data_IF_609670434218
#
_entry.id   IF_609670434218
#
_cell.length_a   1.000
_cell.length_b   1.000
_cell.length_c   1.000
_cell.angle_alpha   90.00
_cell.angle_beta   90.00
_cell.angle_gamma   90.00
#
_symmetry.space_group_name_H-M   'P 1'
#
loop_
_entity.id
_entity.type
_entity.pdbx_description
1 polymer ?
#
# COMPACT_ATOMS: atom_id res chain seq x y z
N UNK A 1 8.55 -17.58 -17.57
CA UNK A 1 8.46 -17.04 -16.55
C UNK A 1 7.96 -15.82 -16.74
N UNK A 2 6.49 -15.63 -16.69
CA UNK A 2 5.76 -14.11 -17.12
C UNK A 2 6.69 -12.86 -16.47
N UNK A 3 6.84 -11.59 -17.00
CA UNK A 3 7.51 -11.16 -16.41
C UNK A 3 6.26 -10.06 -16.29
N UNK A 4 6.33 -9.90 -14.81
CA UNK A 4 5.23 -9.04 -13.76
C UNK A 4 4.83 -7.98 -14.37
N UNK A 5 3.79 -7.53 -15.29
CA UNK A 5 3.51 -6.53 -16.11
C UNK A 5 3.44 -5.13 -14.65
N UNK A 6 4.24 -4.27 -14.86
CA UNK A 6 4.17 -3.22 -14.02
C UNK A 6 4.13 -1.92 -14.73
N UNK A 7 3.21 -1.41 -14.54
CA UNK A 7 2.55 0.11 -14.94
C UNK A 7 3.15 1.18 -13.92
N UNK A 8 4.08 1.81 -14.38
CA UNK A 8 4.11 3.12 -14.43
C UNK A 8 3.24 4.21 -14.69
N UNK A 9 2.07 4.60 -13.80
CA UNK A 9 1.59 5.60 -13.89
C UNK A 9 1.96 7.06 -13.53
N UNK A 10 2.23 7.94 -14.37
CA UNK A 10 2.68 9.01 -14.57
C UNK A 10 1.28 10.19 -13.98
N UNK A 11 1.02 11.00 -12.97
CA UNK A 11 0.61 11.60 -12.57
C UNK A 11 0.82 12.89 -12.71
N UNK A 12 0.97 13.29 -13.83
CA UNK A 12 1.32 14.55 -13.84
C UNK A 12 2.69 15.38 -13.55
N UNK A 13 3.28 15.45 -14.18
CA UNK A 13 4.95 16.19 -14.33
C UNK A 13 5.82 15.93 -13.14
N UNK A 14 5.78 14.86 -12.27
CA UNK A 14 6.98 14.97 -11.15
C UNK A 14 6.29 13.90 -10.08
N UNK A 15 5.62 12.90 -9.77
CA UNK A 15 5.30 11.88 -8.87
C UNK A 15 4.94 10.76 -9.62
N UNK A 16 5.82 9.72 -9.51
CA UNK A 16 5.48 8.49 -10.20
C UNK A 16 4.71 7.80 -8.91
N UNK A 17 3.65 6.82 -9.71
CA UNK A 17 2.82 5.83 -8.69
C UNK A 17 3.37 4.88 -9.17
N UNK A 18 4.25 3.65 -8.57
CA UNK A 18 4.15 2.24 -9.10
C UNK A 18 2.72 1.35 -8.93
N UNK A 19 2.57 0.91 -9.30
CA UNK A 19 1.60 -0.26 -9.61
C UNK A 19 1.64 -1.51 -10.45
N UNK A 20 1.42 -2.56 -9.79
CA UNK A 20 1.19 -3.78 -9.86
C UNK A 20 1.54 -4.66 -9.37
N UNK A 21 0.57 -6.39 -9.77
CA UNK A 21 0.42 -7.33 -9.26
C UNK A 21 2.00 -8.27 -8.18
N UNK A 22 1.14 -8.11 -6.94
CA UNK A 22 2.03 -9.33 -6.17
C UNK A 22 2.60 -10.37 -6.75
N UNK A 23 3.72 -10.91 -6.74
CA UNK A 23 3.89 -12.33 -6.91
C UNK A 23 3.34 -12.86 -6.37
N UNK A 24 3.45 -14.72 -6.58
CA UNK A 24 1.82 -15.48 -5.92
C UNK A 24 2.55 -15.85 -4.67
N UNK A 25 3.51 -16.07 -4.23
CA UNK A 25 4.50 -16.71 -2.49
C UNK A 25 4.19 -14.99 -1.64
N UNK A 26 4.89 -14.12 -2.08
CA UNK A 26 4.74 -13.21 -1.31
C UNK A 26 3.36 -12.40 -0.91
N UNK A 27 2.62 -12.48 -2.18
CA UNK A 27 0.81 -12.36 -1.62
C UNK A 27 0.17 -13.64 -0.91
N UNK A 28 0.62 -14.28 -1.11
CA UNK A 28 0.08 -15.72 -0.01
C UNK A 28 0.63 -15.24 1.43
N UNK A 29 1.48 -14.94 1.55
CA UNK A 29 2.12 -14.44 2.81
C UNK A 29 1.46 -13.18 3.31
N UNK A 30 0.90 -12.11 2.48
CA UNK A 30 0.01 -10.99 2.59
C UNK A 30 -0.95 -11.43 2.99
N UNK A 31 -2.08 -12.30 2.64
CA UNK A 31 -2.84 -12.56 2.45
C UNK A 31 -3.09 -13.31 4.10
N UNK A 32 -2.19 -14.11 4.55
CA UNK A 32 -2.00 -14.82 6.04
C UNK A 32 -2.13 -13.16 6.98
N UNK A 33 -1.35 -12.60 6.74
CA UNK A 33 -0.73 -11.71 7.57
C UNK A 33 -2.20 -11.03 8.18
N UNK A 34 -2.93 -10.26 6.98
CA UNK A 34 -3.98 -9.61 6.87
C UNK A 34 -5.36 -10.45 7.34
N UNK A 35 -5.23 -11.61 7.58
CA UNK A 35 -6.58 -12.40 7.87
C UNK A 35 -5.75 -12.72 9.56
N UNK A 36 -4.72 -13.18 9.76
CA UNK A 36 -4.34 -13.33 11.08
C UNK A 36 -4.32 -11.77 12.13
N UNK A 37 -4.16 -10.48 11.59
CA UNK A 37 -4.59 -9.14 12.05
C UNK A 37 -5.96 -9.48 12.58
N UNK A 38 -6.53 -9.62 11.81
CA UNK A 38 -8.14 -9.49 11.74
C UNK A 38 -8.92 -10.36 12.91
N UNK A 39 -8.19 -11.64 12.92
CA UNK A 39 -8.56 -12.14 13.65
C UNK A 39 -7.89 -11.93 15.54
N UNK A 40 -6.94 -11.90 15.09
CA UNK A 40 -6.00 -11.31 16.47
C UNK A 40 -7.13 -9.46 17.26
N UNK A 41 -7.80 -9.13 16.24
CA UNK A 41 -8.42 -7.65 16.78
C UNK A 41 -9.43 -8.30 17.60
N UNK A 42 -10.28 -9.30 16.51
CA UNK A 42 -11.61 -10.28 16.86
C UNK A 42 -11.56 -10.44 18.71
N UNK A 43 -10.51 -11.54 18.74
CA UNK A 43 -9.64 -12.06 19.96
C UNK A 43 -9.46 -10.99 21.21
N UNK A 44 -9.36 -9.69 20.51
CA UNK A 44 -9.21 -8.69 21.65
C UNK A 44 -10.22 -8.15 21.88
N UNK A 45 -11.75 -8.16 21.55
CA UNK A 45 -12.92 -7.81 21.60
C UNK A 45 -12.55 -6.21 20.67
N UNK A 46 -11.81 -6.20 20.48
CA UNK A 46 -11.67 -4.98 19.25
C UNK A 46 -12.82 -5.15 18.09
N UNK A 47 -13.34 -3.88 17.68
CA UNK A 47 -14.33 -4.36 16.32
C UNK A 47 -12.82 -4.33 15.55
N UNK A 48 -12.82 -5.10 14.66
CA UNK A 48 -12.06 -5.06 13.52
C UNK A 48 -12.31 -4.48 12.02
N UNK A 49 -13.17 -4.01 11.99
CA UNK A 49 -13.77 -3.08 11.05
C UNK A 49 -13.49 -1.70 11.41
N UNK A 50 -13.17 -1.30 12.68
CA UNK A 50 -13.38 0.27 12.94
C UNK A 50 -11.77 0.67 11.95
N UNK A 51 -12.14 1.53 11.40
CA UNK A 51 -10.84 2.21 10.12
C UNK A 51 -10.17 3.08 11.03
N UNK A 52 -8.69 3.28 10.97
CA UNK A 52 -8.20 4.35 11.55
C UNK A 52 -7.25 3.86 12.35
N UNK A 53 -7.27 2.95 13.39
CA UNK A 53 -6.72 2.03 13.98
C UNK A 53 -5.35 2.06 13.23
N UNK A 54 -4.16 2.59 13.40
CA UNK A 54 -2.49 1.97 12.93
C UNK A 54 -1.92 0.79 13.50
N UNK A 55 -2.46 1.06 15.29
CA UNK A 55 -1.81 0.11 16.11
C UNK A 55 -1.40 -1.82 15.86
N UNK A 56 -2.03 -2.41 14.71
CA UNK A 56 -1.36 -3.87 14.48
C UNK A 56 -0.21 -3.82 14.15
N UNK A 57 0.48 -4.23 14.89
CA UNK A 57 1.91 -4.17 13.32
C UNK A 57 2.10 -5.89 14.06
N UNK A 58 1.63 -6.83 13.68
CA UNK A 58 2.24 -8.04 13.34
C UNK A 58 3.62 -8.01 12.68
N UNK A 59 4.33 -9.14 13.18
CA UNK A 59 5.52 -9.44 12.28
C UNK A 59 5.83 -9.29 10.95
N UNK A 60 6.94 -8.28 10.36
CA UNK A 60 6.06 -8.36 8.83
C UNK A 60 7.03 -9.72 8.12
N UNK A 61 5.94 -9.80 6.96
CA UNK A 61 6.15 -11.03 6.30
C UNK A 61 7.31 -11.00 5.59
N UNK A 62 8.70 -12.06 5.94
CA UNK A 62 9.73 -11.89 5.13
C UNK A 62 9.59 -11.93 3.65
N UNK A 63 9.38 -13.09 2.88
CA UNK A 63 9.04 -13.06 1.78
C UNK A 63 8.86 -11.69 1.10
N UNK A 64 7.63 -11.44 1.75
CA UNK A 64 7.02 -9.98 1.08
C UNK A 64 7.50 -9.01 1.40
N UNK A 65 8.08 -8.60 2.57
CA UNK A 65 9.10 -7.63 2.80
C UNK A 65 10.53 -7.54 1.61
N UNK A 66 11.04 -8.90 1.47
CA UNK A 66 12.29 -9.02 0.40
C UNK A 66 11.96 -8.71 -1.15
N UNK A 67 10.52 -9.10 -1.11
CA UNK A 67 9.84 -8.57 -2.50
C UNK A 67 9.80 -6.92 -3.16
N UNK A 68 9.14 -6.66 -1.77
CA UNK A 68 8.91 -5.10 -1.82
C UNK A 68 10.08 -4.24 -2.05
N UNK A 69 11.12 -4.72 -0.98
CA UNK A 69 12.55 -4.17 -1.08
C UNK A 69 13.40 -4.37 -2.60
N UNK A 70 12.79 -5.09 -2.91
CA UNK A 70 13.44 -5.48 -5.09
C UNK A 70 12.61 -4.43 -5.85
N UNK A 71 11.36 -4.31 -5.47
CA UNK A 71 10.47 -3.28 -6.49
C UNK A 71 11.22 -1.81 -6.13
N UNK A 72 11.46 -1.37 -4.52
CA UNK A 72 11.97 -0.27 -4.42
C UNK A 72 12.82 -0.06 -4.94
N UNK A 73 13.97 -0.84 -5.14
CA UNK A 73 15.23 -1.09 -5.54
C UNK A 73 15.08 -0.64 -7.13
N UNK A 74 14.53 -1.20 -7.89
CA UNK A 74 14.07 -1.17 -9.15
C UNK A 74 13.49 0.13 -9.64
N UNK A 75 12.32 1.23 -8.37
CA UNK A 75 12.01 2.25 -8.40
C UNK A 75 13.66 3.29 -8.40
N UNK A 76 14.15 3.46 -7.83
CA UNK A 76 15.30 3.71 -7.53
C UNK A 76 16.44 4.10 -8.05
N UNK A 77 16.79 2.44 -8.77
CA UNK A 77 17.23 3.34 -10.48
C UNK A 77 16.58 3.63 -11.63
N UNK A 78 15.94 3.48 -11.76
CA UNK A 78 15.31 4.26 -12.73
C UNK A 78 14.97 5.48 -12.21
N UNK A 79 14.52 6.25 -11.39
CA UNK A 79 14.77 7.65 -10.56
C UNK A 79 16.28 8.28 -10.09
N UNK A 80 17.49 7.41 -10.05
CA UNK A 80 18.47 7.87 -10.39
C UNK A 80 18.96 7.92 -11.42
N UNK A 81 18.87 7.02 -12.45
CA UNK A 81 19.17 7.60 -13.96
C UNK A 81 19.02 8.84 -14.66
N UNK A 82 17.97 9.31 -13.84
CA UNK A 82 17.12 10.28 -14.29
C UNK A 82 17.27 11.49 -13.21
N UNK A 83 17.38 11.37 -12.10
CA UNK A 83 17.10 12.54 -11.15
C UNK A 83 18.91 12.50 -10.19
N UNK A 84 19.71 11.68 -10.44
CA UNK A 84 21.25 12.15 -9.95
C UNK A 84 21.38 12.04 -8.65
N UNK A 85 20.38 10.73 -8.15
CA UNK A 85 20.23 10.12 -6.61
C UNK A 85 21.52 9.48 -6.26
N UNK A 86 22.43 9.95 -6.25
CA UNK A 86 23.59 9.10 -6.16
C UNK A 86 23.99 8.46 -4.73
N UNK A 87 23.87 7.42 -4.24
CA UNK A 87 24.62 6.89 -3.15
C UNK A 87 23.63 6.31 -2.10
N UNK A 88 22.26 5.88 -2.86
CA UNK A 88 21.03 5.26 -1.86
C UNK A 88 21.39 3.69 -2.64
N UNK A 89 21.91 2.88 -1.63
CA UNK A 89 21.77 1.07 -1.34
C UNK A 89 20.40 1.06 -0.90
N UNK A 90 19.44 -0.01 -2.11
CA UNK A 90 17.94 -0.16 -1.82
C UNK A 90 17.98 -1.07 -0.32
N UNK A 91 19.60 -1.48 -0.01
CA UNK A 91 19.66 -2.83 1.48
C UNK A 91 19.11 -1.46 2.55
N UNK A 92 19.05 -0.31 2.56
CA UNK A 92 18.89 0.84 3.63
C UNK A 92 17.50 1.05 3.33
N UNK A 93 16.12 0.47 2.36
CA UNK A 93 14.80 0.65 2.76
C UNK A 93 14.37 -0.56 3.56
N UNK A 94 13.42 -0.21 4.38
CA UNK A 94 12.58 -0.83 5.10
C UNK A 94 11.16 -0.59 5.66
N UNK A 95 10.36 -1.74 5.84
CA UNK A 95 8.89 -1.18 6.15
C UNK A 95 8.80 -1.04 7.56
N UNK A 96 8.47 0.46 7.63
CA UNK A 96 8.68 1.00 8.90
C UNK A 96 7.53 0.53 9.95
N UNK A 97 6.29 0.29 9.01
CA UNK A 97 4.63 0.12 9.81
C UNK A 97 4.25 -0.27 8.27
N UNK A 98 3.03 -2.13 9.04
CA UNK A 98 2.69 -2.12 7.85
C UNK A 98 0.96 -2.32 9.42
N UNK A 99 -0.27 -2.14 8.37
CA UNK A 99 -1.26 -2.21 8.90
C UNK A 99 -2.37 -2.67 8.43
N UNK A 100 -3.07 -3.63 8.70
CA UNK A 100 -4.73 -3.73 7.95
C UNK A 100 -5.52 -2.98 7.86
N UNK A 101 -6.81 -2.46 6.90
CA UNK A 101 -7.75 -1.99 6.51
C UNK A 101 -8.54 -2.25 6.27
N UNK A 102 -9.58 -2.86 7.43
CA UNK A 102 -10.79 -3.39 6.63
C UNK A 102 -11.34 -2.34 6.77
N UNK A 103 -12.80 -2.61 5.43
CA UNK A 103 -13.58 -1.40 5.51
C UNK A 103 -15.07 -2.04 5.04
N UNK A 104 -16.26 -1.34 5.95
CA UNK A 104 -17.42 -1.52 5.63
C UNK A 104 -18.00 -0.90 5.53
N UNK A 105 -19.67 -0.66 4.86
CA UNK A 105 -20.10 0.19 4.34
C UNK A 105 -20.37 1.49 5.16
N UNK A 106 -19.85 2.73 4.79
CA UNK A 106 -19.72 3.64 4.97
C UNK A 106 -18.89 4.23 5.63
N UNK A 107 -17.89 3.24 6.08
CA UNK A 107 -16.32 3.14 6.24
C UNK A 107 -15.41 4.59 5.10
N UNK A 108 -14.80 5.23 5.58
CA UNK A 108 -14.16 5.89 5.21
C UNK A 108 -12.43 6.46 5.65
N UNK A 109 -11.65 6.55 4.52
CA UNK A 109 -10.27 7.25 4.88
C UNK A 109 -9.84 8.79 4.20
N UNK A 110 -10.23 9.70 5.84
CA UNK A 110 -10.09 11.18 5.40
C UNK A 110 -8.88 11.08 4.78
N UNK A 111 -8.71 12.71 3.79
CA UNK A 111 -7.61 12.98 3.05
C UNK A 111 -6.62 13.01 4.46
N UNK A 112 -5.08 12.33 3.93
CA UNK A 112 -3.78 12.52 4.68
C UNK A 112 -2.76 12.21 3.99
N UNK A 113 -1.73 12.11 4.69
CA UNK A 113 -0.19 12.20 4.23
C UNK A 113 0.77 11.57 5.31
N UNK A 114 1.25 10.57 4.96
CA UNK A 114 2.56 9.91 5.64
C UNK A 114 4.02 10.50 5.75
N UNK A 115 4.24 11.89 5.89
CA UNK A 115 5.09 12.45 5.71
C UNK A 115 6.40 12.49 6.38
N UNK A 116 6.56 11.40 7.19
CA UNK A 116 7.63 11.06 8.19
C UNK A 116 8.47 9.47 7.68
N UNK A 117 7.54 9.02 6.44
CA UNK A 117 8.37 7.97 5.48
C UNK A 117 8.48 8.40 4.06
N UNK A 118 9.68 7.68 3.48
CA UNK A 118 9.63 8.10 2.11
C UNK A 118 8.32 7.82 1.31
N UNK A 119 8.14 6.37 1.24
CA UNK A 119 7.45 5.46 0.12
C UNK A 119 5.99 5.09 1.17
N UNK A 120 5.05 5.29 0.84
CA UNK A 120 3.42 4.31 1.18
C UNK A 120 3.29 3.59 0.31
N UNK A 121 2.85 2.51 0.70
CA UNK A 121 1.38 1.36 -0.05
C UNK A 121 0.97 1.19 0.00
N UNK A 122 -0.28 0.33 -0.90
CA UNK A 122 -2.12 -0.10 -0.28
C UNK A 122 -1.69 -1.50 -1.35
N UNK A 123 -1.54 -2.38 -0.69
CA UNK A 123 -1.83 -3.89 -1.34
C UNK A 123 -3.83 -4.49 -1.40
N UNK A 124 -4.14 -4.74 -2.17
CA UNK A 124 -5.51 -5.15 -2.14
C UNK A 124 -5.68 -6.63 -1.83
N UNK A 125 -6.30 -7.23 -0.68
CA UNK A 125 -6.65 -8.41 -0.64
C UNK A 125 -7.75 -9.08 -0.56
N UNK A 126 -8.99 -8.67 -0.47
CA UNK A 126 -10.32 -8.90 -0.41
C UNK A 126 -10.65 -7.58 -0.68
N UNK A 127 -10.95 -7.52 -2.01
CA UNK A 127 -11.69 -6.36 -2.82
C UNK A 127 -13.14 -7.07 -4.04
N UNK A 128 -14.14 -5.88 -4.24
CA UNK A 128 -14.91 -6.75 -4.89
C UNK A 128 -15.67 -5.26 -6.13
N UNK A 129 -16.17 -5.73 -6.73
CA UNK A 129 -16.79 -4.22 -7.69
C UNK A 129 -18.00 -3.69 -7.03
N UNK A 130 -17.83 -2.31 -7.46
CA UNK A 130 -18.26 -1.39 -6.59
C UNK A 130 -17.58 -1.14 -5.20
N UNK A 131 -16.76 -1.56 -5.13
CA UNK A 131 -15.88 -0.90 -3.40
C UNK A 131 -15.51 0.66 -4.37
N UNK A 132 -15.02 1.03 -3.29
CA UNK A 132 -14.62 2.56 -2.94
C UNK A 132 -13.20 2.87 -3.57
N UNK A 133 -13.24 3.67 -4.79
CA UNK A 133 -11.70 4.08 -5.24
C UNK A 133 -10.68 4.45 -3.79
N UNK A 134 -9.42 4.35 -4.78
CA UNK A 134 -8.50 5.18 -3.80
C UNK A 134 -8.46 6.81 -4.63
N UNK A 135 -8.20 7.18 -3.83
CA UNK A 135 -8.28 8.66 -4.48
C UNK A 135 -6.67 9.22 -4.17
N UNK A 136 -5.78 9.55 -4.81
CA UNK A 136 -4.66 11.01 -5.02
C UNK A 136 -5.36 12.07 -5.14
N UNK A 137 -5.13 13.17 -4.29
CA UNK A 137 -5.53 14.59 -4.30
C UNK A 137 -4.03 15.24 -4.97
N UNK A 138 -4.16 16.07 -5.60
CA UNK A 138 -3.69 17.15 -5.83
C UNK A 138 -4.19 18.77 -6.62
N UNK A 139 -3.50 19.70 -5.72
CA UNK A 139 -4.08 21.14 -6.73
C UNK A 139 -6.07 21.18 -6.19
N UNK A 140 -6.16 20.40 -5.74
CA UNK A 140 -7.95 20.38 -4.73
C UNK A 140 -8.91 19.40 -5.91
N UNK A 141 -8.09 18.54 -6.87
CA UNK A 141 -8.45 17.78 -7.60
C UNK A 141 -8.20 16.34 -7.45
N UNK A 142 -9.12 15.74 -7.13
CA UNK A 142 -9.23 14.11 -6.74
C UNK A 142 -9.31 13.68 -7.61
N UNK A 143 -7.92 12.28 -8.59
CA UNK A 143 -7.93 11.55 -9.35
C UNK A 143 -8.37 10.19 -8.60
N UNK A 144 -9.09 9.28 -8.92
CA UNK A 144 -9.64 7.60 -8.53
C UNK A 144 -8.84 6.76 -9.53
N UNK A 145 -8.73 5.48 -8.35
CA UNK A 145 -7.99 4.78 -9.03
C UNK A 145 -8.91 3.84 -8.67
N UNK A 146 -9.88 3.60 -9.75
CA UNK A 146 -10.87 2.29 -9.54
C UNK A 146 -10.56 0.93 -8.86
N UNK A 147 -11.25 0.62 -7.59
CA UNK A 147 -10.57 -0.86 -7.07
C UNK A 147 -11.89 -1.52 -7.21
N UNK A 148 -11.47 -2.68 -7.74
CA UNK A 148 -12.87 -3.86 -8.30
C UNK A 148 -11.87 -5.05 -7.90
N UNK A 149 -13.12 -6.38 -8.13
CA UNK A 149 -12.35 -7.73 -8.12
C UNK A 149 -11.10 -8.29 -8.77
N UNK A 150 -10.66 -7.39 -9.66
CA UNK A 150 -9.73 -7.46 -10.42
C UNK A 150 -8.20 -7.23 -9.89
N UNK A 151 -8.64 -6.35 -8.68
CA UNK A 151 -7.73 -5.40 -7.54
C UNK A 151 -6.91 -6.25 -6.70
N UNK A 152 -7.12 -7.42 -6.68
CA UNK A 152 -6.96 -8.70 -5.83
C UNK A 152 -5.44 -8.77 -6.11
N UNK A 153 -5.23 -8.73 -5.18
CA UNK A 153 -3.29 -9.14 -5.03
C UNK A 153 -2.14 -8.10 -5.93
N UNK A 154 -3.06 -6.81 -6.28
CA UNK A 154 -2.20 -5.89 -6.69
C UNK A 154 -2.17 -4.92 -5.11
N UNK A 155 -0.70 -3.83 -5.65
CA UNK A 155 -0.16 -2.99 -5.12
C UNK A 155 -0.20 -1.29 -5.30
N UNK A 156 -0.01 -0.35 -5.26
CA UNK A 156 0.44 0.66 -5.17
C UNK A 156 1.21 0.99 -4.04
N UNK A 157 2.80 1.69 -4.75
CA UNK A 157 3.33 2.49 -4.04
C UNK A 157 3.87 3.34 -4.65
N UNK A 158 3.75 4.33 -3.35
CA UNK A 158 3.41 6.40 -3.88
C UNK A 158 4.30 6.80 -2.70
N UNK A 159 4.91 8.18 -3.29
CA UNK A 159 5.37 8.82 -2.15
C UNK A 159 4.62 9.41 -0.60
N UNK A 160 5.13 9.10 -0.03
CA UNK A 160 4.29 9.18 1.93
C UNK A 160 3.83 10.78 1.76
N UNK A 161 4.20 11.51 0.81
CA UNK A 161 3.97 13.39 0.90
C UNK A 161 2.91 13.42 -0.22
N UNK A 162 1.96 12.24 -0.95
CA UNK A 162 0.97 12.54 -1.33
C UNK A 162 0.08 12.48 -0.64
N UNK A 163 -1.24 13.50 -1.00
CA UNK A 163 -2.37 13.41 -0.39
C UNK A 163 -3.19 12.16 -0.77
N UNK A 164 -4.00 11.75 -0.20
CA UNK A 164 -5.00 10.46 -0.59
C UNK A 164 -6.03 9.97 0.61
N UNK A 165 -6.83 9.77 -0.43
CA UNK A 165 -8.78 8.89 0.68
C UNK A 165 -8.97 8.02 0.04
N UNK A 166 -9.66 6.76 0.84
CA UNK A 166 -10.93 6.65 0.10
C UNK A 166 -12.14 7.41 0.95
N UNK A 167 -13.21 7.14 -0.10
CA UNK A 167 -14.34 8.11 0.22
C UNK A 167 -15.32 6.48 1.04
N UNK A 168 -16.40 6.79 1.24
CA UNK A 168 -17.40 6.13 2.28
C UNK A 168 -17.62 4.47 0.94
N UNK A 169 -17.00 3.78 1.85
CA UNK A 169 -17.77 2.67 0.77
C UNK A 169 -19.37 2.23 0.76
N UNK A 170 -19.51 1.85 -0.37
CA UNK A 170 -20.92 2.13 -0.50
C UNK A 170 -21.63 1.01 -0.96
N UNK A 171 -20.94 -0.26 -0.82
CA UNK A 171 -21.32 -1.79 -1.05
C UNK A 171 -21.27 -2.31 0.44
N UNK A 172 -21.85 -3.22 0.88
CA UNK A 172 -22.35 -4.27 1.99
C UNK A 172 -21.01 -5.53 1.98
N UNK A 173 -20.27 -5.48 0.95
CA UNK A 173 -18.56 -5.94 0.81
C UNK A 173 -17.78 -5.32 1.82
N UNK A 174 -17.29 -6.55 2.76
CA UNK A 174 -16.05 -6.02 3.29
C UNK A 174 -14.67 -5.81 2.32
N UNK A 175 -14.29 -4.75 2.07
CA UNK A 175 -13.02 -3.98 1.72
C UNK A 175 -11.51 -4.20 2.93
N UNK A 176 -10.61 -5.43 2.23
CA UNK A 176 -10.06 -5.20 2.76
C UNK A 176 -8.52 -5.04 1.90
N UNK A 177 -7.57 -4.47 2.79
CA UNK A 177 -5.80 -4.14 2.15
C UNK A 177 -5.23 -4.28 3.22
N UNK A 178 -3.64 -4.03 2.67
CA UNK A 178 -2.74 -3.82 3.79
C UNK A 178 -1.94 -2.64 3.50
N UNK A 179 -1.92 -1.66 4.27
CA UNK A 179 -1.07 -0.73 3.75
C UNK A 179 0.62 -0.74 5.15
N UNK A 180 0.88 0.37 4.20
CA UNK A 180 2.24 0.42 4.77
C UNK A 180 3.11 1.23 4.59
N UNK A 181 4.47 2.16 5.38
CA UNK A 181 5.29 3.36 4.95
C UNK A 181 6.44 2.83 5.05
N UNK A 182 7.50 2.93 4.25
CA UNK A 182 8.88 2.77 4.26
C UNK A 182 9.43 4.00 4.18
N UNK A 183 10.62 3.32 5.05
CA UNK A 183 11.84 4.59 5.42
C UNK A 183 12.94 3.89 4.94
N UNK A 184 13.92 5.19 5.14
CA UNK A 184 15.23 4.85 4.62
C UNK A 184 16.50 4.79 6.11
N UNK A 185 16.86 3.35 6.44
CA UNK A 185 17.51 2.88 7.39
C UNK A 185 19.25 3.50 7.09
N UNK A 186 19.87 4.36 7.83
CA UNK A 186 21.56 4.15 7.89
C UNK A 186 21.45 3.41 8.63
N UNK A 187 22.11 2.14 8.56
CA UNK A 187 23.25 1.59 9.61
C UNK A 187 24.25 2.54 9.81
N UNK A 188 24.18 2.55 11.37
CA UNK A 188 25.44 3.19 11.94
C UNK A 188 26.44 2.33 12.60
#
# INVERSE_FOLDING_TARGET
>A
GSSPFWCIMQFLQYTDILAGKISDEPFAELEEYAYAGIEKRESLGDNPYASGREEWVCEIPPKFEMWLGAIINTMCKLHTEDAGWYGVDHSMFRIEKMWVNVMSKGDQHFPHTHNKSLYSFAAYIDVNDGDAPFYFIKDNQGTPIDIDSRSKGMIMIFPSTMIHTVYPQQTDNLRISVSGNIGIHFDR
#
